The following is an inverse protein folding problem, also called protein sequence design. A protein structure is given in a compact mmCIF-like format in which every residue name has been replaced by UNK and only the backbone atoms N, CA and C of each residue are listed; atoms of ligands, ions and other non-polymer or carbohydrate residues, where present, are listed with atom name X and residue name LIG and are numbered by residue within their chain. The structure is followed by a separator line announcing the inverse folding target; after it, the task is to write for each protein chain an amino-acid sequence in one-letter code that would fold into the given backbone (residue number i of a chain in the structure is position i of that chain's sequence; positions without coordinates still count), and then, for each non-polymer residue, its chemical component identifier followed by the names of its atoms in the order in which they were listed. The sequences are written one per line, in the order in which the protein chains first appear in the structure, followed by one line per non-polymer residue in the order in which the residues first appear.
data_IF_871238275875
#
_entry.id   IF_871238275875
#
_cell.length_a   1.000
_cell.length_b   1.000
_cell.length_c   1.000
_cell.angle_alpha   90.00
_cell.angle_beta   90.00
_cell.angle_gamma   90.00
#
_symmetry.space_group_name_H-M   'P 1'
#
loop_
_entity.id
_entity.type
_entity.pdbx_description
1 polymer ?
#
# COMPACT_ATOMS: atom_id res chain seq x y z
N UNK A 1 -7.89 3.75 -1.85
CA UNK A 1 -8.15 5.10 -2.36
C UNK A 1 -8.20 5.03 -3.81
N UNK A 2 -9.34 6.20 -4.47
CA UNK A 2 -9.47 6.59 -5.85
C UNK A 2 -9.77 7.68 -5.88
N UNK A 3 -9.58 8.56 -7.05
CA UNK A 3 -10.19 9.80 -7.30
C UNK A 3 -11.29 9.07 -8.43
N UNK A 4 -12.22 9.48 -8.40
CA UNK A 4 -13.39 9.39 -9.77
C UNK A 4 -14.24 10.61 -9.71
N UNK A 5 -13.91 11.38 -10.86
CA UNK A 5 -14.21 12.63 -11.32
C UNK A 5 -15.26 12.78 -12.88
N UNK A 6 -15.41 13.87 -13.11
CA UNK A 6 -16.17 14.10 -13.95
C UNK A 6 -15.72 15.89 -14.45
N UNK A 7 -15.10 16.28 -15.97
CA UNK A 7 -14.99 17.73 -16.02
C UNK A 7 -16.07 18.68 -15.27
N UNK A 8 -15.59 19.93 -14.83
CA UNK A 8 -16.22 20.83 -14.12
C UNK A 8 -16.36 21.13 -14.85
N UNK A 9 -16.11 21.70 -16.52
CA UNK A 9 -16.86 22.75 -17.10
C UNK A 9 -18.42 22.13 -17.76
N UNK A 10 -18.62 20.24 -17.68
CA UNK A 10 -19.39 20.17 -17.91
C UNK A 10 -20.80 19.05 -17.76
N UNK A 11 -20.28 19.00 -16.19
CA UNK A 11 -21.23 18.07 -15.17
C UNK A 11 -22.04 18.95 -14.74
N UNK A 12 -23.17 18.12 -14.78
CA UNK A 12 -24.68 18.52 -14.37
C UNK A 12 -25.40 17.60 -13.77
N UNK A 13 -26.47 18.21 -12.81
CA UNK A 13 -27.17 16.95 -11.93
C UNK A 13 -28.00 16.11 -13.52
N UNK A 14 -28.67 17.22 -14.55
CA UNK A 14 -29.38 16.59 -15.34
C UNK A 14 -28.54 16.14 -17.05
N UNK A 15 -27.33 15.92 -16.68
CA UNK A 15 -26.50 15.94 -18.30
C UNK A 15 -25.78 14.17 -18.07
N UNK A 16 -25.84 13.90 -18.64
CA UNK A 16 -25.35 12.20 -18.64
C UNK A 16 -24.47 12.63 -19.05
N UNK A 17 -23.19 12.21 -18.20
CA UNK A 17 -22.07 12.28 -18.20
C UNK A 17 -21.31 11.94 -19.63
N UNK A 18 -20.50 12.28 -20.53
CA UNK A 18 -19.87 12.54 -21.77
C UNK A 18 -18.24 11.60 -21.38
N UNK A 19 -17.90 11.83 -20.07
CA UNK A 19 -16.54 11.15 -19.73
C UNK A 19 -16.26 11.01 -18.01
N UNK A 20 -15.93 10.46 -17.98
CA UNK A 20 -15.54 10.18 -16.06
C UNK A 20 -13.60 9.97 -16.08
N UNK A 21 -13.91 10.52 -15.23
CA UNK A 21 -11.88 10.24 -15.17
C UNK A 21 -11.71 9.48 -13.50
N UNK A 22 -11.07 8.26 -13.85
CA UNK A 22 -10.78 7.52 -12.16
C UNK A 22 -9.41 6.95 -12.28
N UNK A 23 -8.90 7.00 -11.17
CA UNK A 23 -7.87 6.04 -11.02
C UNK A 23 -7.93 4.95 -10.40
N UNK A 24 -7.09 3.48 -10.23
CA UNK A 24 -7.37 2.09 -10.46
C UNK A 24 -5.84 2.01 -9.94
N UNK A 25 -6.05 0.96 -8.58
CA UNK A 25 -4.83 0.83 -7.92
C UNK A 25 -5.01 -0.53 -7.74
N UNK A 26 -3.51 -1.25 -7.90
CA UNK A 26 -3.32 -2.53 -7.55
C UNK A 26 -2.01 -2.78 -6.49
N UNK A 27 -1.90 -3.66 -5.64
CA UNK A 27 -0.73 -3.97 -4.81
C UNK A 27 -0.57 -5.26 -4.57
N UNK A 28 0.51 -6.04 -4.62
CA UNK A 28 0.80 -7.32 -4.86
C UNK A 28 2.56 -7.13 -4.22
N UNK A 29 3.10 -8.32 -3.36
CA UNK A 29 4.15 -8.58 -3.36
C UNK A 29 4.82 -9.66 -4.14
N UNK A 30 4.12 -9.89 -5.55
CA UNK A 30 4.73 -10.83 -6.70
C UNK A 30 4.03 -9.65 -7.85
N UNK A 31 5.02 -9.35 -8.10
CA UNK A 31 5.31 -8.84 -9.83
C UNK A 31 4.21 -9.22 -10.72
N UNK A 32 4.70 -11.10 -10.45
CA UNK A 32 4.03 -11.60 -11.98
C UNK A 32 2.46 -11.62 -11.98
N UNK A 33 2.13 -11.85 -10.40
CA UNK A 33 0.42 -11.04 -10.09
C UNK A 33 0.02 -9.81 -10.24
N UNK A 34 0.78 -8.93 -10.32
CA UNK A 34 0.76 -7.75 -10.98
C UNK A 34 0.67 -7.25 -12.42
N UNK A 35 1.05 -8.19 -13.34
CA UNK A 35 1.34 -8.07 -14.39
C UNK A 35 0.16 -8.82 -14.85
N UNK A 36 0.04 -9.91 -14.88
CA UNK A 36 -1.69 -10.75 -14.83
C UNK A 36 -2.68 -9.86 -14.77
N UNK A 37 -2.94 -9.19 -13.80
CA UNK A 37 -4.12 -8.25 -12.98
C UNK A 37 -3.99 -7.34 -13.90
N UNK A 38 -2.94 -6.49 -14.21
CA UNK A 38 -2.86 -5.38 -15.21
C UNK A 38 -3.09 -5.74 -16.89
N UNK A 39 -3.18 -6.71 -17.46
CA UNK A 39 -3.18 -7.62 -18.45
C UNK A 39 -4.92 -7.69 -18.02
N UNK A 40 -5.26 -8.41 -17.61
CA UNK A 40 -6.94 -8.46 -17.34
C UNK A 40 -7.86 -7.13 -16.99
N UNK A 41 -7.02 -6.24 -16.45
CA UNK A 41 -7.97 -4.97 -16.28
C UNK A 41 -7.94 -4.46 -17.71
N UNK A 42 -6.78 -4.51 -18.75
CA UNK A 42 -6.97 -3.85 -19.64
C UNK A 42 -7.92 -4.76 -20.57
N UNK A 43 -8.04 -6.17 -20.28
CA UNK A 43 -8.89 -6.84 -21.12
C UNK A 43 -9.95 -6.45 -20.88
N UNK A 44 -10.51 -6.44 -19.56
CA UNK A 44 -11.94 -6.06 -18.98
C UNK A 44 -12.72 -4.55 -19.70
N UNK A 45 -11.73 -3.86 -19.78
CA UNK A 45 -11.76 -2.24 -20.13
C UNK A 45 -12.16 -2.63 -22.03
N UNK A 46 -11.71 -3.24 -22.73
CA UNK A 46 -11.51 -3.22 -23.97
C UNK A 46 -12.92 -4.04 -24.32
N UNK A 47 -13.34 -5.09 -23.22
CA UNK A 47 -14.77 -6.15 -23.36
C UNK A 47 -15.55 -4.78 -23.32
N UNK A 48 -15.70 -4.22 -22.00
CA UNK A 48 -16.73 -2.84 -21.29
C UNK A 48 -17.00 -1.92 -22.17
N UNK A 49 -15.97 -1.30 -22.58
CA UNK A 49 -15.77 -0.41 -24.45
C UNK A 49 -16.42 -1.08 -25.73
N UNK A 50 -16.11 -2.31 -25.80
CA UNK A 50 -17.30 -2.74 -27.26
C UNK A 50 -18.50 -2.84 -26.90
N UNK A 51 -19.14 -3.34 -25.54
CA UNK A 51 -19.88 -3.89 -24.97
C UNK A 51 -21.07 -2.13 -25.39
N UNK A 52 -20.77 -1.19 -24.08
CA UNK A 52 -21.34 -0.18 -23.74
C UNK A 52 -20.88 1.13 -25.28
N UNK A 53 -20.06 0.63 -25.98
CA UNK A 53 -19.83 2.05 -26.90
C UNK A 53 -18.79 2.98 -26.05
N UNK A 54 -18.21 3.17 -25.39
CA UNK A 54 -17.02 3.88 -25.04
C UNK A 54 -16.09 3.78 -25.28
N UNK A 55 -14.93 4.81 -25.09
CA UNK A 55 -13.46 4.45 -24.92
C UNK A 55 -12.97 5.07 -23.61
N UNK A 56 -11.70 3.67 -23.11
CA UNK A 56 -11.12 3.99 -22.06
C UNK A 56 -9.67 4.40 -22.40
N UNK A 57 -9.18 5.62 -22.36
CA UNK A 57 -7.82 6.38 -22.82
C UNK A 57 -7.12 5.77 -21.02
N UNK A 58 -6.01 5.71 -20.90
CA UNK A 58 -4.93 4.85 -20.19
C UNK A 58 -3.71 6.32 -20.00
N UNK A 59 -3.44 6.40 -19.32
CA UNK A 59 -1.97 6.99 -18.76
C UNK A 59 -1.14 6.35 -18.74
N UNK A 60 0.41 6.98 -18.69
CA UNK A 60 1.29 6.19 -18.55
C UNK A 60 1.40 5.28 -17.08
N UNK A 61 1.71 4.14 -17.21
CA UNK A 61 1.54 2.89 -15.95
C UNK A 61 2.26 3.76 -14.68
N UNK A 62 2.02 4.12 -13.76
CA UNK A 62 2.97 4.35 -12.53
C UNK A 62 2.74 2.85 -11.92
N UNK A 63 4.54 2.45 -11.74
CA UNK A 63 5.05 0.99 -11.48
C UNK A 63 5.95 1.33 -10.56
N UNK A 64 5.94 0.69 -8.73
CA UNK A 64 6.78 0.52 -8.24
C UNK A 64 7.15 -0.82 -7.80
N UNK A 65 8.34 -1.14 -7.94
CA UNK A 65 8.41 -2.74 -7.64
C UNK A 65 8.49 -3.17 -5.90
N UNK A 66 7.64 -4.48 -5.49
CA UNK A 66 7.50 -4.96 -4.72
C UNK A 66 9.17 -4.62 -3.69
N UNK A 67 9.23 -4.08 -2.45
CA UNK A 67 10.47 -4.15 -1.91
C UNK A 67 10.02 -5.23 -0.89
N UNK A 68 11.57 -5.80 -0.50
CA UNK A 68 11.53 -6.87 0.57
C UNK A 68 12.73 -5.99 1.62
N UNK A 69 12.22 -5.97 2.90
CA UNK A 69 12.64 -5.51 3.72
C UNK A 69 14.15 -6.72 4.59
N UNK A 70 15.03 -6.03 4.94
CA UNK A 70 16.20 -7.12 5.39
C UNK A 70 15.80 -7.45 6.46
N UNK A 71 16.08 -9.01 6.19
CA UNK A 71 16.17 -10.31 6.58
C UNK A 71 16.45 -9.88 8.41
N UNK A 72 18.10 -9.81 8.43
CA UNK A 72 18.54 -9.40 9.52
C UNK A 72 17.89 -8.66 10.47
N UNK A 73 17.56 -7.31 9.96
CA UNK A 73 16.49 -6.38 10.65
C UNK A 73 15.32 -6.81 11.36
N UNK A 74 14.53 -7.64 10.48
CA UNK A 74 13.58 -8.64 11.12
C UNK A 74 13.64 -9.52 12.05
N UNK A 75 14.78 -10.35 12.07
CA UNK A 75 15.20 -11.38 13.22
C UNK A 75 15.47 -10.51 14.02
N UNK A 76 16.54 -9.57 14.05
CA UNK A 76 16.55 -8.60 15.12
C UNK A 76 15.54 -8.08 15.89
N UNK A 77 14.54 -7.76 15.44
CA UNK A 77 12.63 -7.77 16.22
C UNK A 77 12.49 -8.66 17.04
N UNK A 78 12.13 -10.11 16.14
CA UNK A 78 11.36 -10.73 17.09
C UNK A 78 12.14 -11.41 17.73
N UNK A 79 13.81 -11.16 17.74
CA UNK A 79 14.33 -11.33 19.21
C UNK A 79 14.19 -10.53 20.41
N UNK A 80 13.95 -9.08 20.14
CA UNK A 80 13.59 -8.35 21.17
C UNK A 80 12.01 -9.07 21.41
N UNK A 81 11.20 -9.41 20.80
CA UNK A 81 9.84 -9.55 21.05
C UNK A 81 10.15 -10.50 22.42
N UNK A 82 10.84 -11.66 21.42
CA UNK A 82 11.42 -13.11 22.28
C UNK A 82 11.58 -12.48 23.63
N UNK A 83 12.91 -11.83 23.79
CA UNK A 83 13.39 -11.73 25.47
C UNK A 83 12.04 -11.18 26.29
N UNK A 84 11.14 -10.38 25.84
CA UNK A 84 9.91 -9.95 26.14
C UNK A 84 8.94 -11.06 26.41
N UNK A 85 8.80 -12.49 25.78
CA UNK A 85 7.95 -13.40 25.98
C UNK A 85 6.99 -13.06 25.07
N UNK A 86 7.19 -12.58 24.27
CA UNK A 86 6.20 -12.25 23.10
C UNK A 86 6.56 -12.49 21.68
N UNK A 87 5.65 -12.82 20.57
CA UNK A 87 5.89 -12.71 19.13
C UNK A 87 5.50 -11.67 18.75
N UNK A 88 6.12 -11.61 17.51
CA UNK A 88 6.13 -10.48 16.19
C UNK A 88 5.59 -11.22 15.22
N UNK A 89 4.29 -10.73 14.17
CA UNK A 89 3.75 -11.48 13.06
C UNK A 89 4.44 -10.71 12.23
N UNK A 90 5.32 -11.50 11.02
CA UNK A 90 5.60 -10.79 10.59
C UNK A 90 4.21 -10.67 8.97
N UNK A 91 4.17 -9.37 8.47
CA UNK A 91 3.41 -8.93 7.45
C UNK A 91 3.42 -7.76 6.56
N UNK A 92 3.50 -8.16 5.42
CA UNK A 92 3.46 -6.94 4.49
C UNK A 92 2.97 -5.64 4.48
N UNK A 93 3.60 -4.97 3.94
CA UNK A 93 2.99 -3.34 3.74
C UNK A 93 1.97 -3.08 3.14
N UNK A 94 0.46 -3.14 3.26
CA UNK A 94 0.05 -2.60 1.92
C UNK A 94 0.20 -1.47 1.80
N UNK A 95 0.59 -0.18 2.38
CA UNK A 95 1.11 1.31 1.68
C UNK A 95 2.56 1.07 1.78
N UNK A 96 2.81 2.66 0.58
CA UNK A 96 4.41 2.69 0.46
C UNK A 96 4.75 3.66 1.70
N UNK A 97 5.68 3.67 1.66
CA UNK A 97 6.77 3.85 2.64
C UNK A 97 8.08 4.40 2.77
N UNK A 98 8.78 5.31 3.17
CA UNK A 98 10.27 5.34 2.67
C UNK A 98 11.33 4.47 3.04
N UNK A 99 11.16 3.08 3.44
CA UNK A 99 11.40 2.13 4.05
C UNK A 99 11.72 1.90 3.00
N UNK A 100 10.38 1.35 2.02
CA UNK A 100 10.85 0.95 0.49
C UNK A 100 11.68 0.99 -0.72
N UNK A 101 11.71 2.61 -0.52
CA UNK A 101 12.66 3.38 -0.72
C UNK A 101 14.35 3.24 -0.79
N UNK A 102 14.52 3.03 0.74
CA UNK A 102 15.93 2.58 1.10
C UNK A 102 16.31 1.23 0.74
N UNK A 103 14.99 0.07 0.95
CA UNK A 103 15.33 -1.00 0.59
C UNK A 103 15.65 -1.66 -0.86
N UNK A 104 15.06 -0.47 -2.22
CA UNK A 104 15.11 -0.39 -3.49
C UNK A 104 16.69 0.50 -3.95
N UNK A 105 17.10 1.00 -3.07
CA UNK A 105 18.49 1.72 -2.99
C UNK A 105 19.42 0.81 -2.66
N UNK A 106 19.30 -0.43 -2.17
CA UNK A 106 20.28 -1.07 -1.22
C UNK A 106 20.66 -1.33 0.38
N UNK A 107 20.00 -0.49 0.62
CA UNK A 107 20.00 0.31 1.91
C UNK A 107 19.22 -0.58 2.90
N UNK A 108 19.84 -1.61 3.64
CA UNK A 108 19.12 -2.83 4.67
C UNK A 108 18.02 -1.73 5.64
N UNK A 109 16.52 -2.12 4.91
CA UNK A 109 15.53 -1.13 6.23
C UNK A 109 14.82 -2.42 6.51
N UNK A 110 13.34 -1.68 7.45
CA UNK A 110 12.89 -2.60 8.06
C UNK A 110 11.77 -1.95 8.85
N UNK A 111 10.36 -2.55 8.67
CA UNK A 111 9.32 -1.53 9.64
C UNK A 111 8.78 -2.39 11.06
N UNK A 112 8.64 -1.80 11.85
CA UNK A 112 7.98 -1.93 13.24
C UNK A 112 6.32 -1.52 13.30
N UNK A 113 5.88 -2.57 12.80
CA UNK A 113 4.00 -1.79 13.11
C UNK A 113 3.32 -1.85 14.61
N UNK A 114 2.86 -1.17 14.50
CA UNK A 114 1.48 -1.05 15.97
C UNK A 114 0.32 -0.99 15.30
N UNK A 115 -0.59 -1.82 15.96
CA UNK A 115 -1.78 -1.64 16.02
C UNK A 115 -2.12 -0.27 15.55
N UNK A 116 -3.32 -0.22 14.89
CA UNK A 116 -4.17 1.24 14.54
C UNK A 116 -5.89 0.60 14.15
N UNK A 117 -6.36 1.09 15.43
CA UNK A 117 -7.52 0.75 15.01
C UNK A 117 -8.13 2.17 14.07
N UNK A 118 -9.68 1.29 13.08
CA UNK A 118 -10.43 2.12 11.97
C UNK A 118 -9.59 2.29 10.89
N UNK A 119 -8.39 1.87 10.70
CA UNK A 119 -7.14 1.81 9.61
C UNK A 119 -7.28 3.37 9.68
N UNK A 120 -6.13 3.92 8.54
CA UNK A 120 -5.66 5.15 8.06
C UNK A 120 -6.02 5.89 7.30
N UNK A 121 -5.66 7.51 7.33
CA UNK A 121 -6.47 7.91 6.48
C UNK A 121 -8.00 8.09 6.67
N UNK A 122 -8.03 8.32 8.14
CA UNK A 122 -9.43 8.08 8.55
C UNK A 122 -9.83 9.38 9.61
N UNK A 123 -10.53 10.29 9.96
CA UNK A 123 -10.71 11.08 10.91
C UNK A 123 -10.65 10.33 12.03
N UNK A 124 -11.35 9.17 12.51
CA UNK A 124 -11.37 8.08 13.32
C UNK A 124 -10.44 7.10 13.99
N UNK A 125 -9.32 7.59 12.82
CA UNK A 125 -7.86 6.72 12.76
C UNK A 125 -7.51 6.98 14.49
N UNK A 126 -6.80 5.52 15.59
CA UNK A 126 -6.70 5.92 16.67
C UNK A 126 -5.66 4.85 16.88
N UNK A 127 -4.55 4.78 18.09
CA UNK A 127 -3.65 4.02 18.57
C UNK A 127 -3.83 4.20 20.10
N UNK A 128 -4.17 2.57 20.06
CA UNK A 128 -3.69 2.36 21.83
C UNK A 128 -2.08 3.01 22.08
N UNK A 129 -1.92 3.84 23.30
CA UNK A 129 -1.14 4.30 23.86
C UNK A 129 -0.27 2.76 24.50
N UNK A 130 -0.61 1.75 24.91
CA UNK A 130 0.46 0.72 25.48
C UNK A 130 1.20 0.24 23.97
N UNK A 131 0.17 0.22 23.12
CA UNK A 131 0.60 -0.41 21.76
C UNK A 131 1.50 0.70 20.88
N UNK A 132 1.87 1.79 21.02
CA UNK A 132 2.48 3.04 21.07
C UNK A 132 3.50 2.87 21.94
N UNK A 133 4.02 2.50 23.29
CA UNK A 133 5.21 2.51 24.20
C UNK A 133 5.74 1.43 23.85
N UNK A 134 5.19 0.68 23.78
CA UNK A 134 5.64 -1.09 23.35
C UNK A 134 6.40 -0.90 21.88
N UNK A 135 5.52 -0.40 21.06
CA UNK A 135 6.18 0.06 19.82
C UNK A 135 7.63 0.81 19.58
N UNK A 136 7.59 1.56 20.28
CA UNK A 136 8.58 2.78 20.50
C UNK A 136 9.86 1.77 21.55
N UNK A 137 9.68 1.34 22.47
CA UNK A 137 10.36 0.58 23.25
C UNK A 137 11.23 -0.43 22.32
N UNK A 138 10.79 -1.55 21.75
CA UNK A 138 10.92 -2.23 20.81
C UNK A 138 11.63 -2.04 19.81
N UNK A 139 11.28 -0.50 19.19
CA UNK A 139 12.60 -0.15 18.91
C UNK A 139 13.37 0.41 18.79
N UNK A 140 13.54 1.18 19.87
CA UNK A 140 14.59 1.17 20.59
C UNK A 140 15.32 0.18 21.12
N UNK A 141 14.94 -1.30 21.87
CA UNK A 141 16.16 -2.17 22.11
C UNK A 141 16.63 -2.91 20.48
N UNK A 142 15.90 -2.58 19.36
CA UNK A 142 16.49 -3.50 17.79
C UNK A 142 17.66 -2.60 17.81
N UNK A 143 17.09 -1.01 17.86
CA UNK A 143 18.32 -0.50 17.79
C UNK A 143 19.89 -0.48 18.16
N UNK A 144 19.16 -0.51 19.25
CA UNK A 144 20.69 -0.44 20.92
C UNK A 144 21.37 -1.87 20.71
N UNK A 145 20.93 -2.94 20.58
CA UNK A 145 21.16 -4.37 20.38
C UNK A 145 22.04 -4.49 20.05
N UNK A 146 23.13 -5.06 20.46
CA UNK A 146 24.88 -5.37 19.50
C UNK A 146 24.59 -6.59 18.73
#
# INVERSE_FOLDING_TARGET
SGICTTPAQSHAVSVIPGEVQFSFEARSQDAATLERFHQLMQDECRAIGADRGVRFEFDDRLYTAPASMDEGWIQRFEAVAARAGQTLERIPSGAGHDAAVFAAAGIPASMLFVRNAHGSHNPQEAMDIDDFLLGTEWLAQGLLAD
#
